data_IF_356839192318
#
_entry.id   IF_356839192318
#
_cell.length_a   1.000
_cell.length_b   1.000
_cell.length_c   1.000
_cell.angle_alpha   90.00
_cell.angle_beta   90.00
_cell.angle_gamma   90.00
#
_symmetry.space_group_name_H-M   'P 1'
#
loop_
_entity.id
_entity.type
_entity.pdbx_description
1 polymer ?
#
# COMPACT_ATOMS: atom_id res chain seq x y z
N UNK A 1 -39.77 71.33 -12.48
CA UNK A 1 -40.20 71.23 -11.11
C UNK A 1 -39.17 70.38 -10.40
N UNK A 2 -38.49 71.07 -9.30
CA UNK A 2 -38.05 70.16 -8.40
C UNK A 2 -37.07 68.68 -8.21
N UNK A 3 -36.16 69.24 -7.67
CA UNK A 3 -35.44 68.59 -6.51
C UNK A 3 -34.70 67.24 -6.54
N UNK A 4 -33.26 67.14 -6.06
CA UNK A 4 -32.70 65.85 -5.40
C UNK A 4 -33.36 65.04 -4.57
N UNK A 5 -33.19 63.60 -4.33
CA UNK A 5 -32.47 63.16 -3.02
C UNK A 5 -31.69 61.89 -3.40
N UNK A 6 -30.40 61.64 -2.97
CA UNK A 6 -29.91 61.13 -1.49
C UNK A 6 -30.60 59.86 -0.91
N UNK A 7 -30.25 58.12 -0.91
CA UNK A 7 -29.10 57.78 -0.18
C UNK A 7 -28.85 56.54 0.16
N UNK A 8 -28.19 55.76 0.68
CA UNK A 8 -27.96 54.64 0.52
C UNK A 8 -28.27 54.26 1.52
N UNK A 9 -29.02 52.36 1.64
CA UNK A 9 -29.28 51.85 2.61
C UNK A 9 -28.42 50.29 2.78
N UNK A 10 -27.57 50.53 4.22
CA UNK A 10 -26.99 49.18 4.13
C UNK A 10 -27.82 47.81 4.76
N UNK A 11 -27.60 46.89 4.26
CA UNK A 11 -27.46 45.35 4.42
C UNK A 11 -26.09 44.52 4.99
N UNK A 12 -25.73 44.88 6.25
CA UNK A 12 -25.23 44.07 6.95
C UNK A 12 -25.85 42.34 6.46
N UNK A 13 -23.90 41.49 6.50
CA UNK A 13 -24.65 40.19 6.02
C UNK A 13 -23.62 39.18 5.44
N UNK A 14 -22.44 39.26 6.65
CA UNK A 14 -21.60 37.94 7.02
C UNK A 14 -21.99 36.67 6.11
N UNK A 15 -21.46 36.33 5.08
CA UNK A 15 -21.55 34.80 4.75
C UNK A 15 -19.64 34.51 4.09
N UNK A 16 -18.75 34.42 5.39
CA UNK A 16 -17.75 34.32 5.01
C UNK A 16 -17.62 32.61 4.63
N UNK A 17 -16.95 32.43 3.03
CA UNK A 17 -16.92 31.28 2.37
C UNK A 17 -16.84 30.11 2.97
N UNK A 18 -17.62 29.16 3.82
CA UNK A 18 -17.00 27.90 4.01
C UNK A 18 -17.38 26.64 3.31
N UNK A 19 -15.66 27.04 2.43
CA UNK A 19 -15.48 25.91 1.66
C UNK A 19 -15.61 24.71 2.23
N UNK A 20 -17.26 23.81 2.53
CA UNK A 20 -17.10 22.90 3.04
C UNK A 20 -16.31 22.16 1.70
N UNK A 21 -14.78 21.03 2.33
CA UNK A 21 -14.69 20.18 1.71
C UNK A 21 -15.61 19.18 1.60
N UNK A 22 -16.05 18.81 0.81
CA UNK A 22 -16.95 17.56 0.89
C UNK A 22 -15.91 16.42 0.95
N UNK A 23 -15.18 16.05 2.03
CA UNK A 23 -14.35 14.13 1.80
C UNK A 23 -15.83 13.62 1.53
N UNK A 24 -15.60 13.32 0.31
CA UNK A 24 -16.43 11.88 0.22
C UNK A 24 -15.74 11.23 0.59
N UNK A 25 -16.49 10.49 1.44
CA UNK A 25 -16.11 8.42 2.02
C UNK A 25 -15.72 8.20 0.71
N UNK A 26 -14.38 7.71 0.20
CA UNK A 26 -14.25 6.56 -0.75
C UNK A 26 -14.74 5.32 0.13
N UNK A 27 -15.69 4.94 -0.15
CA UNK A 27 -16.82 3.74 0.47
C UNK A 27 -14.97 2.57 0.34
N UNK A 28 -14.04 2.62 1.67
CA UNK A 28 -13.10 1.16 1.52
C UNK A 28 -13.96 -0.03 1.58
N UNK A 29 -13.94 0.21 -0.49
CA UNK A 29 -13.41 -1.35 -0.81
C UNK A 29 -13.19 -2.50 -0.50
N UNK A 30 -14.23 -3.32 0.41
CA UNK A 30 -13.56 -4.19 1.60
C UNK A 30 -12.75 -5.43 0.45
N UNK A 31 -11.25 -4.95 0.23
CA UNK A 31 -10.51 -6.17 0.36
C UNK A 31 -9.12 -6.22 0.74
N UNK A 32 -9.15 -6.99 2.13
CA UNK A 32 -8.05 -6.99 2.63
C UNK A 32 -6.95 -7.07 2.35
N UNK A 33 -6.58 -7.30 0.56
CA UNK A 33 -5.54 -7.79 -0.26
C UNK A 33 -4.30 -6.74 -0.09
N UNK A 34 -3.44 -6.57 1.00
CA UNK A 34 -2.38 -5.70 0.85
C UNK A 34 -2.03 -6.01 -0.84
N UNK A 35 -1.75 -4.62 -1.63
CA UNK A 35 -0.97 -5.00 -2.80
C UNK A 35 0.20 -5.59 -3.32
N UNK A 36 0.36 -7.04 -4.27
CA UNK A 36 1.29 -7.99 -4.23
C UNK A 36 1.87 -7.21 -4.93
N UNK A 37 3.41 -7.83 -4.48
CA UNK A 37 4.40 -7.02 -4.74
C UNK A 37 4.88 -7.71 -6.49
N UNK A 38 5.75 -7.34 -7.09
CA UNK A 38 6.15 -8.13 -8.49
C UNK A 38 6.40 -9.86 -7.91
N UNK A 39 6.82 -9.24 -6.66
CA UNK A 39 8.16 -10.54 -6.26
C UNK A 39 6.33 -11.76 -6.04
N UNK A 40 5.80 -11.38 -5.29
CA UNK A 40 4.56 -12.15 -5.10
C UNK A 40 3.87 -12.53 -6.32
N UNK A 41 3.48 -11.99 -7.61
CA UNK A 41 2.75 -11.90 -8.79
C UNK A 41 3.32 -13.19 -9.54
N UNK A 42 4.90 -12.83 -9.36
CA UNK A 42 5.85 -14.31 -9.93
C UNK A 42 5.92 -15.34 -9.51
N UNK A 43 5.87 -15.25 -8.16
CA UNK A 43 5.69 -16.33 -7.22
C UNK A 43 4.18 -17.27 -7.46
N UNK A 44 3.27 -16.50 -7.40
CA UNK A 44 1.93 -16.74 -8.02
C UNK A 44 1.64 -17.35 -9.35
N UNK A 45 2.42 -17.04 -10.64
CA UNK A 45 2.75 -17.68 -11.34
C UNK A 45 3.01 -19.15 -11.67
N UNK A 46 4.23 -19.11 -10.97
CA UNK A 46 4.97 -20.46 -10.90
C UNK A 46 3.83 -21.24 -9.92
N UNK A 47 3.63 -21.07 -9.20
CA UNK A 47 2.31 -21.59 -8.15
C UNK A 47 1.40 -22.30 -9.20
N UNK A 48 0.56 -21.70 -9.78
CA UNK A 48 -0.74 -21.51 -10.95
C UNK A 48 -0.08 -22.48 -11.52
N UNK A 49 1.00 -22.65 -12.64
CA UNK A 49 2.25 -23.92 -13.71
C UNK A 49 1.95 -24.92 -12.90
N UNK A 50 2.63 -24.79 -11.97
CA UNK A 50 2.69 -25.99 -10.79
C UNK A 50 0.92 -27.23 -10.75
N UNK A 51 0.28 -25.69 -11.10
CA UNK A 51 -1.17 -26.40 -9.95
C UNK A 51 -1.80 -26.71 -11.47
N UNK A 52 -1.47 -26.22 -12.58
CA UNK A 52 -2.25 -26.68 -13.87
C UNK A 52 -1.64 -27.85 -14.53
N UNK A 53 0.07 -28.30 -14.33
CA UNK A 53 0.44 -29.42 -14.71
C UNK A 53 0.18 -30.21 -13.58
N UNK A 54 -0.71 -30.33 -12.72
CA UNK A 54 -0.90 -31.38 -11.61
C UNK A 54 -2.88 -31.86 -12.13
N UNK A 55 -3.34 -30.62 -12.46
CA UNK A 55 -4.39 -30.94 -13.12
C UNK A 55 -4.39 -31.73 -14.47
N UNK A 56 -3.82 -31.54 -15.61
CA UNK A 56 -3.40 -31.73 -16.90
C UNK A 56 -2.51 -33.67 -16.49
N UNK A 57 -1.91 -33.81 -15.47
CA UNK A 57 -1.46 -35.57 -14.82
C UNK A 57 -3.16 -35.88 -14.29
N UNK A 58 -3.82 -35.40 -13.56
CA UNK A 58 -4.88 -36.03 -13.59
C UNK A 58 -5.82 -36.47 -14.26
N UNK A 59 -5.92 -35.61 -15.39
CA UNK A 59 -6.55 -35.95 -16.87
C UNK A 59 -6.39 -36.90 -17.36
N UNK A 60 -4.89 -37.32 -17.43
CA UNK A 60 -4.13 -38.21 -17.94
C UNK A 60 -3.31 -36.82 -19.09
N UNK A 61 -3.51 -36.40 -19.51
CA UNK A 61 -2.98 -35.26 -20.53
C UNK A 61 -1.25 -35.28 -20.41
N UNK A 62 -0.41 -35.13 -19.05
CA UNK A 62 0.50 -35.91 -18.99
C UNK A 62 1.07 -36.91 -18.36
N UNK A 63 2.07 -37.47 -18.67
CA UNK A 63 2.41 -38.61 -17.54
C UNK A 63 3.33 -38.22 -16.67
N UNK A 64 2.95 -39.33 -15.02
CA UNK A 64 3.62 -38.37 -13.85
C UNK A 64 5.03 -37.70 -14.00
N UNK A 65 6.31 -38.55 -14.87
CA UNK A 65 7.16 -38.38 -15.15
C UNK A 65 7.48 -36.88 -15.68
N UNK A 66 6.83 -36.46 -16.37
CA UNK A 66 6.65 -34.85 -17.15
C UNK A 66 5.77 -34.28 -15.69
N UNK A 67 5.01 -34.57 -14.99
CA UNK A 67 4.53 -33.43 -14.18
C UNK A 67 5.69 -33.45 -12.98
N UNK A 68 6.68 -34.57 -12.69
CA UNK A 68 7.73 -34.32 -11.67
C UNK A 68 8.84 -33.32 -12.27
N UNK A 69 8.70 -33.63 -13.62
CA UNK A 69 9.78 -32.63 -14.16
C UNK A 69 9.73 -31.19 -14.03
N UNK A 70 7.81 -30.98 -14.35
CA UNK A 70 7.28 -29.64 -14.27
C UNK A 70 6.96 -29.34 -12.87
N UNK A 71 7.18 -29.99 -11.82
CA UNK A 71 7.12 -29.60 -10.44
C UNK A 71 8.31 -29.31 -9.76
N UNK A 72 9.13 -29.77 -10.07
CA UNK A 72 10.84 -30.11 -10.09
C UNK A 72 11.52 -28.16 -10.22
N UNK A 73 10.94 -27.56 -12.05
CA UNK A 73 11.05 -26.87 -12.05
C UNK A 73 10.39 -25.62 -11.48
N UNK A 74 9.30 -25.52 -10.89
CA UNK A 74 8.72 -24.50 -10.21
C UNK A 74 9.52 -24.30 -8.70
N UNK A 75 9.41 -25.61 -8.53
CA UNK A 75 10.13 -25.68 -7.06
C UNK A 75 11.52 -24.51 -7.34
N UNK A 76 12.33 -25.07 -7.98
CA UNK A 76 13.62 -24.22 -8.28
C UNK A 76 13.67 -22.73 -8.70
N UNK A 77 12.90 -22.68 -9.66
CA UNK A 77 12.41 -21.34 -9.94
C UNK A 77 11.61 -19.92 -8.55
N UNK A 78 10.80 -21.32 -8.32
CA UNK A 78 10.58 -20.34 -6.42
C UNK A 78 11.60 -20.00 -5.99
N UNK A 79 12.48 -20.97 -5.40
CA UNK A 79 13.56 -20.72 -4.83
C UNK A 79 14.61 -20.02 -5.60
N UNK A 80 14.89 -19.53 -6.27
CA UNK A 80 15.97 -18.79 -6.99
C UNK A 80 14.89 -17.28 -7.15
N UNK A 81 13.82 -17.26 -7.13
CA UNK A 81 13.27 -15.55 -7.11
C UNK A 81 13.19 -15.65 -5.88
N UNK A 82 12.68 -15.99 -4.79
CA UNK A 82 12.78 -15.88 -3.42
C UNK A 82 14.29 -15.44 -2.94
N UNK A 83 15.23 -16.00 -3.39
CA UNK A 83 16.88 -15.80 -3.47
C UNK A 83 17.48 -14.77 -3.85
N UNK A 84 17.02 -14.38 -4.98
CA UNK A 84 17.13 -13.29 -5.81
C UNK A 84 16.06 -11.82 -4.90
N UNK A 85 15.24 -11.80 -4.66
CA UNK A 85 14.58 -10.57 -3.57
C UNK A 85 15.24 -10.43 -2.34
N UNK A 86 15.94 -11.94 -1.78
CA UNK A 86 16.45 -11.43 -0.47
C UNK A 86 17.29 -10.90 -0.57
N UNK A 87 18.28 -11.19 -1.69
CA UNK A 87 19.41 -10.61 -1.71
C UNK A 87 19.79 -9.01 -2.40
N UNK A 88 18.45 -8.81 -2.96
CA UNK A 88 18.08 -7.01 -3.41
C UNK A 88 18.09 -6.27 -2.06
N UNK A 89 16.42 -7.19 -1.22
CA UNK A 89 16.62 -6.43 0.08
C UNK A 89 17.79 -6.48 1.37
N UNK A 90 18.69 -7.03 0.86
CA UNK A 90 20.45 -6.72 1.67
C UNK A 90 20.77 -5.73 1.17
N UNK A 91 20.77 -5.30 -0.36
CA UNK A 91 21.52 -4.20 -1.17
C UNK A 91 21.24 -3.33 -0.76
N UNK A 92 19.79 -3.13 -0.75
CA UNK A 92 18.71 -1.95 0.01
C UNK A 92 19.18 -1.43 1.36
N UNK A 93 19.35 -2.29 2.16
CA UNK A 93 20.20 -2.35 3.28
C UNK A 93 21.34 -1.84 3.44
N UNK A 94 22.48 -1.99 2.73
CA UNK A 94 23.73 -1.51 2.55
C UNK A 94 23.79 -0.22 1.93
N UNK A 95 22.25 0.19 0.92
CA UNK A 95 22.65 1.59 0.18
C UNK A 95 23.33 0.97 -1.01
N UNK A 96 23.35 0.06 -1.87
CA UNK A 96 23.74 -0.62 -2.28
C UNK A 96 23.45 -0.13 -4.04
N UNK A 97 21.88 0.02 -3.80
CA UNK A 97 20.58 -0.21 -4.47
C UNK A 97 19.62 0.91 -4.30
N UNK A 98 19.31 1.62 -5.24
CA UNK A 98 18.03 3.16 -5.08
C UNK A 98 17.00 2.52 -5.12
N UNK A 99 16.11 2.95 -4.12
CA UNK A 99 14.38 3.04 -4.03
C UNK A 99 13.95 2.82 -5.41
N UNK A 100 14.54 3.54 -6.17
CA UNK A 100 14.14 3.19 -7.77
C UNK A 100 14.48 1.77 -8.62
N UNK A 101 15.73 1.45 -8.03
CA UNK A 101 16.05 0.12 -8.91
C UNK A 101 15.19 -0.65 -7.92
N UNK A 102 15.24 -1.01 -6.64
CA UNK A 102 14.51 -1.66 -5.92
C UNK A 102 12.94 -2.08 -6.44
N UNK A 103 11.93 -0.72 -6.77
CA UNK A 103 10.89 -0.71 -6.86
C UNK A 103 10.66 -1.23 -8.15
N UNK A 104 11.42 -1.10 -9.21
CA UNK A 104 11.50 -1.62 -10.51
C UNK A 104 11.92 -3.31 -10.56
N UNK A 105 12.41 -3.82 -9.78
CA UNK A 105 12.43 -5.11 -9.46
C UNK A 105 11.88 -6.24 -8.51
N UNK A 106 11.27 -5.40 -7.31
CA UNK A 106 11.15 -6.11 -6.34
C UNK A 106 9.45 -5.21 -5.65
N UNK A 107 9.31 -4.20 -6.46
CA UNK A 107 8.03 -3.32 -6.19
C UNK A 107 6.98 -3.52 -6.51
N UNK A 108 6.38 -2.61 -6.80
CA UNK A 108 4.82 -2.86 -6.74
C UNK A 108 4.40 -2.55 -8.11
N UNK A 109 3.53 -3.26 -9.00
CA UNK A 109 2.90 -3.33 -9.95
C UNK A 109 2.09 -1.57 -9.99
N UNK A 110 2.96 -0.84 -11.21
CA UNK A 110 2.14 0.49 -11.01
C UNK A 110 0.78 0.52 -10.89
N UNK A 111 -0.07 -0.07 -11.44
CA UNK A 111 -1.50 -0.39 -11.37
C UNK A 111 -1.73 -0.66 -9.69
N UNK A 112 -1.69 -1.77 -9.40
CA UNK A 112 -2.01 -2.21 -8.20
C UNK A 112 -1.33 -1.23 -7.14
N UNK A 113 -0.63 -0.48 -6.91
CA UNK A 113 0.32 0.78 -6.44
C UNK A 113 -0.55 1.93 -6.04
N UNK A 114 -1.16 2.30 -7.53
CA UNK A 114 -2.01 3.22 -7.20
C UNK A 114 -3.19 2.89 -6.49
N UNK A 115 -4.16 1.79 -6.47
CA UNK A 115 -5.25 1.22 -5.45
C UNK A 115 -4.91 1.34 -4.84
N UNK A 116 -3.87 0.72 -4.17
CA UNK A 116 -3.57 0.41 -2.48
C UNK A 116 -2.81 1.84 -1.96
N UNK A 117 -2.30 2.99 -3.13
CA UNK A 117 -1.65 3.68 -1.62
C UNK A 117 -2.39 4.07 -1.05
N UNK A 118 -3.45 4.47 -1.42
CA UNK A 118 -4.26 5.33 -0.31
C UNK A 118 -4.45 4.62 0.96
N UNK A 119 -5.26 3.68 1.04
CA UNK A 119 -4.54 2.93 2.51
C UNK A 119 -3.18 2.63 2.67
N UNK A 120 -2.26 2.35 2.03
CA UNK A 120 -0.55 2.55 2.88
C UNK A 120 -0.50 3.48 3.72
N UNK A 121 -0.71 4.92 2.78
CA UNK A 121 -1.02 6.17 3.60
C UNK A 121 -1.45 6.59 5.14
N UNK A 122 -2.58 6.00 4.55
CA UNK A 122 -3.76 6.17 5.89
C UNK A 122 -3.24 5.09 6.62
N UNK A 123 -2.73 4.42 6.71
CA UNK A 123 -1.78 3.08 7.86
C UNK A 123 -0.64 3.80 8.19
N UNK A 124 0.15 4.24 7.73
CA UNK A 124 0.87 4.92 8.07
C UNK A 124 1.12 6.20 8.67
N UNK A 125 -0.04 7.25 8.46
CA UNK A 125 -0.34 7.74 8.84
C UNK A 125 -0.88 7.64 10.55
N UNK A 126 -1.70 6.45 10.63
CA UNK A 126 -1.99 5.97 11.98
C UNK A 126 -1.05 5.90 12.81
N UNK A 127 -0.03 4.47 12.49
CA UNK A 127 0.84 4.66 13.17
C UNK A 127 1.66 5.65 13.62
N UNK A 128 1.70 6.79 13.10
CA UNK A 128 2.68 8.30 13.32
C UNK A 128 1.68 8.74 14.42
N UNK A 129 0.55 9.06 14.18
CA UNK A 129 -0.02 9.67 14.90
C UNK A 129 -0.24 8.46 16.70
N UNK A 130 -0.38 7.28 16.25
CA UNK A 130 -0.71 6.25 17.69
C UNK A 130 1.25 6.26 18.14
N UNK A 131 2.60 6.70 17.31
CA UNK A 131 3.90 6.82 18.41
C UNK A 131 3.84 7.98 18.51
N UNK A 132 2.98 9.16 18.21
CA UNK A 132 3.27 10.46 18.67
C UNK A 132 2.67 10.53 20.14
N UNK A 133 1.40 9.93 20.16
CA UNK A 133 1.01 9.65 21.18
C UNK A 133 1.59 9.11 22.31
N UNK A 134 2.20 7.79 22.08
CA UNK A 134 2.67 7.02 22.92
C UNK A 134 4.00 7.98 23.72
N UNK A 135 4.80 8.68 23.05
CA UNK A 135 5.14 9.80 23.50
C UNK A 135 5.07 11.00 24.28
N UNK A 136 4.08 11.22 23.58
CA UNK A 136 3.55 12.07 24.54
C UNK A 136 3.08 11.72 26.27
N UNK A 137 2.62 10.51 26.50
CA UNK A 137 1.72 9.96 27.29
C UNK A 137 3.14 9.48 28.20
N UNK A 138 4.60 8.86 27.60
CA UNK A 138 5.72 8.68 28.11
C UNK A 138 6.63 10.13 28.51
N UNK A 139 6.11 11.30 28.33
CA UNK A 139 7.05 12.31 28.93
C UNK A 139 5.75 12.63 29.57
N UNK A 140 4.33 12.74 29.61
CA UNK A 140 3.75 13.23 30.60
C UNK A 140 3.80 12.07 32.22
N UNK A 141 3.97 11.01 31.98
CA UNK A 141 4.12 10.04 33.27
C UNK A 141 5.71 10.27 33.86
N UNK A 142 6.62 11.13 33.15
CA UNK A 142 7.89 11.28 33.73
C UNK A 142 7.90 12.78 34.58
N UNK A 143 7.01 13.59 33.87
CA UNK A 143 6.90 14.81 34.78
C UNK A 143 6.08 14.72 35.83
N UNK A 144 4.54 13.72 36.31
CA UNK A 144 4.37 13.17 37.26
C UNK A 144 4.57 12.39 38.26
N UNK A 145 5.40 11.98 38.30
CA UNK A 145 6.85 11.32 39.02
C UNK A 145 7.59 12.22 39.81
N UNK A 146 7.66 13.07 39.74
CA UNK A 146 8.66 14.01 40.30
C UNK A 146 8.03 15.01 41.79
N UNK A 147 7.40 14.62 41.66
CA UNK A 147 6.53 15.66 43.32
C UNK A 147 5.76 14.94 44.25
N UNK A 148 6.31 14.09 45.46
CA UNK A 148 5.90 13.82 46.68
C UNK A 148 6.72 12.19 46.86
#
# INVERSE_FOLDING_TARGET
MSSASNSPSSSDGRAGESSVLVVVPVQAQSANRLPLSKHDHAIHAIKLECRDALHRMWDGEIPHEEFMRIANDCVERAQARRAATKLMCERVLRGEVTLEEFDQDCGYDDEEWNKAQPAVEMYKESLIANLRRRESRVVQKNRSSGGH
#
